data_IF_523208314862
#
_entry.id   IF_523208314862
#
_cell.length_a   1.000
_cell.length_b   1.000
_cell.length_c   1.000
_cell.angle_alpha   90.00
_cell.angle_beta   90.00
_cell.angle_gamma   90.00
#
_symmetry.space_group_name_H-M   'P 1'
#
loop_
_entity.id
_entity.type
_entity.pdbx_description
1 polymer ?
#
# COMPACT_ATOMS: atom_id res chain seq x y z
N UNK A 1 -17.81 3.37 20.00
CA UNK A 1 -17.77 4.67 19.79
C UNK A 1 -16.89 5.59 18.79
N UNK A 2 -17.68 5.95 17.68
CA UNK A 2 -16.67 6.45 16.50
C UNK A 2 -16.22 7.17 16.48
N UNK A 3 -14.88 7.59 16.46
CA UNK A 3 -14.00 8.63 16.44
C UNK A 3 -13.50 9.47 14.63
N UNK A 4 -14.08 10.68 14.74
CA UNK A 4 -13.81 11.29 12.97
C UNK A 4 -12.09 11.13 13.45
N UNK A 5 -11.56 10.39 12.39
CA UNK A 5 -10.16 11.05 11.98
C UNK A 5 -9.77 11.48 10.72
N UNK A 6 -8.77 12.01 10.49
CA UNK A 6 -8.52 12.67 9.30
C UNK A 6 -8.10 11.53 8.45
N UNK A 7 -8.55 11.57 7.15
CA UNK A 7 -7.65 10.86 6.13
C UNK A 7 -5.78 10.82 6.19
N UNK A 8 -5.58 9.57 6.27
CA UNK A 8 -4.18 9.28 6.75
C UNK A 8 -3.60 9.73 5.46
N UNK A 9 -2.15 10.45 4.95
CA UNK A 9 -1.84 11.16 4.19
C UNK A 9 -0.19 10.81 4.48
N UNK A 10 0.00 9.81 2.96
CA UNK A 10 1.36 9.26 3.11
C UNK A 10 2.44 10.57 2.05
N UNK A 11 3.66 10.64 2.89
CA UNK A 11 4.43 11.56 2.73
C UNK A 11 5.74 10.84 2.41
N UNK A 12 6.60 11.67 1.73
CA UNK A 12 8.33 11.13 1.46
C UNK A 12 9.41 10.97 3.15
N UNK A 13 9.41 9.93 3.40
CA UNK A 13 10.36 9.40 4.68
C UNK A 13 8.98 8.83 5.45
N UNK A 14 7.78 8.41 5.17
CA UNK A 14 7.08 8.21 6.33
C UNK A 14 7.43 6.74 5.98
N UNK A 15 7.27 5.69 7.21
CA UNK A 15 7.84 4.30 8.04
C UNK A 15 6.13 3.74 7.04
N UNK A 16 5.90 2.78 6.19
CA UNK A 16 4.59 2.59 6.28
C UNK A 16 4.95 0.66 5.99
N UNK A 17 3.84 -0.06 6.19
CA UNK A 17 3.67 -1.67 6.21
C UNK A 17 2.78 -1.41 4.52
N UNK A 18 3.56 -2.22 3.49
CA UNK A 18 2.41 -2.78 2.62
C UNK A 18 2.43 -4.02 2.65
N UNK A 19 1.44 -4.06 1.96
CA UNK A 19 0.68 -5.62 2.05
C UNK A 19 0.64 -5.84 0.44
N UNK A 20 1.19 -6.76 -0.32
CA UNK A 20 1.11 -6.63 -1.84
C UNK A 20 0.81 -8.67 -1.78
N UNK A 21 -0.01 -8.85 -2.35
CA UNK A 21 -0.68 -10.27 -3.33
C UNK A 21 0.37 -10.94 -4.61
N UNK A 22 0.93 -11.45 -4.94
CA UNK A 22 1.58 -12.14 -6.12
C UNK A 22 0.62 -13.15 -6.70
N UNK A 23 -0.25 -12.82 -7.56
CA UNK A 23 -1.06 -14.00 -8.34
C UNK A 23 -0.58 -14.22 -9.91
N UNK A 24 -0.69 -15.82 -10.23
CA UNK A 24 -0.30 -16.21 -11.13
C UNK A 24 -1.74 -16.33 -11.63
N UNK A 25 -2.27 -16.30 -12.46
CA UNK A 25 -3.65 -16.62 -13.36
C UNK A 25 -2.99 -17.39 -14.52
N UNK A 26 -3.29 -18.85 -14.74
CA UNK A 26 -3.98 -19.60 -16.36
C UNK A 26 -4.80 -18.38 -17.08
N UNK A 27 -4.36 -18.30 -18.22
CA UNK A 27 -5.25 -17.76 -19.50
C UNK A 27 -5.17 -18.99 -20.26
N UNK A 28 -6.48 -18.49 -21.47
CA UNK A 28 -6.44 -20.03 -22.85
C UNK A 28 -5.26 -19.87 -23.13
N UNK A 29 -4.99 -20.89 -24.29
CA UNK A 29 -4.30 -21.06 -24.95
C UNK A 29 -2.57 -20.97 -24.57
N UNK A 30 -2.51 -21.90 -23.03
CA UNK A 30 -1.37 -21.90 -22.40
C UNK A 30 -0.49 -20.71 -22.16
N UNK A 31 -1.36 -19.35 -21.79
CA UNK A 31 -0.74 -18.15 -21.63
C UNK A 31 -1.28 -18.27 -20.11
N UNK A 32 -0.10 -17.58 -19.65
CA UNK A 32 -0.14 -17.22 -17.89
C UNK A 32 0.15 -15.47 -17.56
N UNK A 33 -0.93 -15.10 -16.69
CA UNK A 33 -0.54 -13.91 -16.13
C UNK A 33 -0.20 -13.64 -14.96
N UNK A 34 1.12 -12.81 -14.66
CA UNK A 34 1.48 -12.67 -13.24
C UNK A 34 0.78 -11.27 -12.91
N UNK A 35 0.03 -11.04 -12.25
CA UNK A 35 -0.64 -9.80 -11.21
C UNK A 35 0.37 -9.39 -9.99
N UNK A 36 0.52 -8.24 -9.85
CA UNK A 36 1.10 -7.88 -8.38
C UNK A 36 -0.54 -6.72 -8.07
N UNK A 37 -0.89 -7.31 -6.96
CA UNK A 37 -1.87 -6.43 -6.14
C UNK A 37 -1.70 -5.76 -5.04
N UNK A 38 -1.69 -4.81 -4.93
CA UNK A 38 -1.55 -4.17 -3.70
C UNK A 38 -2.87 -3.98 -2.93
N UNK A 39 -2.81 -4.71 -1.39
CA UNK A 39 -4.08 -4.80 -0.82
C UNK A 39 -4.29 -3.70 0.47
N UNK A 40 -3.18 -3.40 0.71
CA UNK A 40 -3.27 -1.98 1.95
C UNK A 40 -1.74 -1.15 2.30
N UNK A 41 -1.90 -0.35 2.42
CA UNK A 41 -0.69 0.59 3.04
C UNK A 41 -1.12 1.09 4.25
N UNK A 42 -0.77 0.90 5.41
CA UNK A 42 -0.92 1.19 6.61
C UNK A 42 0.33 2.13 6.81
N UNK A 43 0.25 3.41 7.64
CA UNK A 43 1.72 4.41 7.90
C UNK A 43 1.89 3.48 9.78
N UNK A 44 2.86 3.45 9.84
CA UNK A 44 3.77 3.03 11.30
C UNK A 44 4.42 3.79 11.33
N UNK A 45 5.29 4.64 10.98
CA UNK A 45 5.66 5.81 11.51
C UNK A 45 5.93 7.18 10.68
N UNK A 46 5.33 8.31 11.21
CA UNK A 46 5.66 9.86 9.92
C UNK A 46 6.32 10.57 11.05
N UNK A 47 7.10 9.99 11.91
CA UNK A 47 7.90 11.10 12.60
C UNK A 47 9.01 11.61 11.69
N UNK A 48 9.90 10.64 10.48
CA UNK A 48 10.45 11.17 9.77
C UNK A 48 10.22 11.61 8.79
N UNK A 49 8.98 11.88 8.17
CA UNK A 49 8.58 13.03 7.37
C UNK A 49 9.41 14.24 7.80
N UNK A 50 9.96 14.13 6.80
CA UNK A 50 10.19 16.34 6.63
C UNK A 50 9.45 16.98 6.32
N UNK A 51 8.63 17.82 7.13
CA UNK A 51 7.61 18.65 7.03
C UNK A 51 8.53 19.99 5.80
N UNK A 52 8.36 19.39 4.74
CA UNK A 52 8.48 20.83 3.89
C UNK A 52 7.58 21.85 4.35
N UNK A 53 8.26 23.24 4.51
CA UNK A 53 7.39 24.32 5.36
C UNK A 53 6.19 24.77 4.12
#
# INVERSE_FOLDING_TARGET
RFVPILPVMFQIGDIVEVQVSFAIFPLRQGKLKTSMILRSISLLDGSQTKVGL
#
